data_IF_794532575277
#
_entry.id   IF_794532575277
#
_cell.length_a   1.000
_cell.length_b   1.000
_cell.length_c   1.000
_cell.angle_alpha   90.00
_cell.angle_beta   90.00
_cell.angle_gamma   90.00
#
_symmetry.space_group_name_H-M   'P 1'
#
loop_
_entity.id
_entity.type
_entity.pdbx_description
1 polymer ?
#
# COMPACT_ATOMS: atom_id res chain seq x y z
N UNK A 1 30.76 -12.18 37.82
CA UNK A 1 30.41 -12.60 36.29
C UNK A 1 29.62 -11.35 35.81
N UNK A 2 29.89 -10.77 34.36
CA UNK A 2 29.34 -9.73 33.36
C UNK A 2 29.07 -10.30 32.01
N UNK A 3 28.17 -9.80 31.19
CA UNK A 3 27.56 -10.73 30.32
C UNK A 3 28.57 -10.27 29.03
N UNK A 4 28.68 -11.16 28.31
CA UNK A 4 30.23 -10.77 27.28
C UNK A 4 28.93 -10.20 26.45
N UNK A 5 29.37 -8.76 26.40
CA UNK A 5 29.26 -8.36 24.60
C UNK A 5 28.99 -8.73 23.77
N UNK A 6 28.45 -10.04 23.12
CA UNK A 6 28.38 -9.96 21.37
C UNK A 6 28.74 -8.75 20.46
N UNK A 7 30.23 -8.95 20.36
CA UNK A 7 30.11 -7.98 19.24
C UNK A 7 29.85 -8.99 17.97
N UNK A 8 29.27 -8.54 17.27
CA UNK A 8 28.32 -9.45 15.60
C UNK A 8 29.67 -9.34 14.97
N UNK A 9 30.20 -10.71 14.45
CA UNK A 9 31.30 -11.11 13.33
C UNK A 9 30.65 -10.76 12.52
N UNK A 10 31.08 -10.23 11.51
CA UNK A 10 30.24 -10.32 10.03
C UNK A 10 29.83 -9.14 9.46
N UNK A 11 29.59 -9.02 8.12
CA UNK A 11 28.84 -7.72 7.57
C UNK A 11 27.70 -7.16 8.15
N UNK A 12 28.23 -5.86 8.25
CA UNK A 12 26.49 -5.16 8.50
C UNK A 12 25.53 -5.03 8.51
N UNK A 13 24.39 -5.68 8.92
CA UNK A 13 23.07 -5.79 8.12
C UNK A 13 22.63 -4.29 7.79
N UNK A 14 22.33 -4.40 6.43
CA UNK A 14 21.20 -3.11 5.85
C UNK A 14 19.92 -2.90 6.47
N UNK A 15 19.69 -1.69 6.75
CA UNK A 15 18.22 -1.33 7.16
C UNK A 15 17.25 -2.47 6.18
N UNK A 16 16.38 -2.42 6.51
CA UNK A 16 15.01 -2.14 5.85
C UNK A 16 15.18 -1.78 4.35
N UNK A 17 14.64 -0.64 4.14
CA UNK A 17 14.54 0.45 3.33
C UNK A 17 15.43 -0.22 1.83
N UNK A 18 16.88 0.19 2.57
CA UNK A 18 18.36 -0.57 1.77
C UNK A 18 18.27 -1.49 1.09
N UNK A 19 17.43 -2.71 1.91
CA UNK A 19 17.77 -4.00 0.90
C UNK A 19 17.02 -4.48 -0.27
N UNK A 20 17.84 -5.01 -0.74
CA UNK A 20 16.75 -5.51 -1.92
C UNK A 20 15.77 -6.29 -1.37
N UNK A 21 14.62 -6.43 -2.93
CA UNK A 21 13.61 -7.17 -2.74
C UNK A 21 13.47 -8.51 -2.19
N UNK A 22 14.57 -9.11 -2.66
CA UNK A 22 14.80 -10.79 -1.90
C UNK A 22 15.01 -10.79 -0.54
N UNK A 23 16.05 -9.64 -0.05
CA UNK A 23 16.27 -9.39 1.52
C UNK A 23 14.90 -8.72 2.04
N UNK A 24 14.33 -8.04 1.61
CA UNK A 24 13.26 -7.41 2.22
C UNK A 24 12.28 -8.68 2.43
N UNK A 25 12.43 -9.33 1.45
CA UNK A 25 10.97 -10.56 1.65
C UNK A 25 11.27 -11.35 2.30
N UNK A 26 12.86 -12.09 2.71
CA UNK A 26 13.42 -12.77 4.12
C UNK A 26 12.97 -12.29 5.53
N UNK A 27 13.34 -10.80 5.40
CA UNK A 27 13.29 -10.25 6.37
C UNK A 27 11.88 -10.34 6.99
N UNK A 28 11.03 -9.90 6.00
CA UNK A 28 9.48 -10.13 6.43
C UNK A 28 8.52 -11.18 6.33
N UNK A 29 9.13 -12.23 6.04
CA UNK A 29 9.54 -13.92 6.56
C UNK A 29 8.85 -14.05 7.94
N UNK A 30 9.81 -13.45 9.18
CA UNK A 30 10.15 -13.42 10.04
C UNK A 30 8.70 -13.31 10.41
N UNK A 31 7.92 -12.28 10.21
CA UNK A 31 6.92 -11.30 10.70
C UNK A 31 5.60 -12.51 10.45
N UNK A 32 5.64 -12.91 9.18
CA UNK A 32 4.37 -13.73 8.49
C UNK A 32 4.17 -14.75 9.26
N UNK A 33 5.50 -15.50 9.73
CA UNK A 33 5.16 -16.66 10.51
C UNK A 33 5.14 -16.66 11.93
N UNK A 34 4.96 -15.17 12.37
CA UNK A 34 4.98 -15.36 13.92
C UNK A 34 3.83 -14.75 14.70
N UNK A 35 2.72 -13.99 13.10
CA UNK A 35 1.44 -12.97 13.05
C UNK A 35 0.79 -13.48 12.73
N UNK A 36 -0.44 -13.16 12.72
CA UNK A 36 -1.89 -13.68 11.74
C UNK A 36 -1.65 -12.70 11.32
N UNK A 37 -2.43 -13.67 9.95
CA UNK A 37 -2.39 -12.42 8.64
C UNK A 37 -3.56 -11.45 8.60
N UNK A 38 -4.44 -11.14 9.83
CA UNK A 38 -5.45 -10.20 10.43
C UNK A 38 -4.73 -9.13 11.15
N UNK A 39 -3.86 -9.51 12.02
CA UNK A 39 -3.17 -8.85 12.95
C UNK A 39 -1.60 -7.86 12.10
N UNK A 40 -1.84 -8.28 10.90
CA UNK A 40 -0.57 -7.81 10.08
C UNK A 40 -1.26 -7.00 9.43
N UNK A 41 -2.10 -7.07 8.89
CA UNK A 41 -3.16 -6.37 7.73
C UNK A 41 -3.52 -5.01 8.89
N UNK A 42 -4.08 -5.32 10.37
CA UNK A 42 -4.42 -3.99 11.07
C UNK A 42 -3.46 -3.25 11.47
N UNK A 43 -2.17 -3.74 11.68
CA UNK A 43 -0.78 -3.37 12.06
C UNK A 43 -0.47 -2.41 11.10
N UNK A 44 -0.16 -2.84 9.81
CA UNK A 44 -0.38 -1.94 8.74
C UNK A 44 -0.88 -0.74 8.14
N UNK A 45 -2.44 -1.06 8.23
CA UNK A 45 -3.19 0.25 8.70
C UNK A 45 -3.50 1.04 9.47
N UNK A 46 -2.65 0.42 10.85
CA UNK A 46 -2.70 1.55 12.07
C UNK A 46 -1.50 2.44 11.93
N UNK A 47 -0.43 1.79 11.48
CA UNK A 47 0.92 2.67 11.11
C UNK A 47 0.76 3.52 10.11
N UNK A 48 -0.28 3.18 8.75
CA UNK A 48 -0.19 4.27 7.92
C UNK A 48 -1.48 5.69 8.18
N UNK A 49 -2.35 5.05 9.02
CA UNK A 49 -3.09 6.75 10.19
C UNK A 49 -2.01 7.53 10.61
N UNK A 50 -0.81 6.19 11.99
CA UNK A 50 0.29 7.24 12.53
C UNK A 50 1.01 8.21 11.46
N UNK A 51 1.44 7.99 10.60
CA UNK A 51 1.74 8.33 9.67
C UNK A 51 0.91 9.72 8.90
N UNK A 52 -0.28 9.80 8.73
CA UNK A 52 -0.84 10.45 8.40
C UNK A 52 -1.26 10.01 7.15
N UNK A 53 -1.03 8.90 6.76
CA UNK A 53 -1.70 7.93 4.67
C UNK A 53 -2.72 7.72 5.03
N UNK A 54 -3.88 8.69 5.52
CA UNK A 54 -5.28 7.96 5.40
C UNK A 54 -5.58 7.39 4.24
N UNK A 55 -5.21 8.03 3.63
CA UNK A 55 -6.01 7.28 2.03
C UNK A 55 -5.77 5.77 1.78
N UNK A 56 -4.21 5.71 2.06
CA UNK A 56 -3.54 4.27 1.99
C UNK A 56 -3.81 3.49 3.10
N UNK A 57 -4.19 4.45 4.29
CA UNK A 57 -5.03 3.70 5.43
C UNK A 57 -6.33 2.81 4.71
N UNK A 58 -7.13 3.20 4.75
CA UNK A 58 -8.07 3.62 3.71
C UNK A 58 -8.82 2.17 2.74
N UNK A 59 -7.39 2.26 1.90
CA UNK A 59 -7.49 1.05 0.91
C UNK A 59 -7.03 0.04 1.55
N UNK A 60 -6.43 0.17 2.66
CA UNK A 60 -5.67 -1.17 3.25
C UNK A 60 -7.22 -2.11 3.68
N UNK A 61 -7.53 -0.79 4.50
CA UNK A 61 -9.47 -1.14 4.72
C UNK A 61 -10.08 -1.78 4.20
N UNK A 62 -10.72 -1.64 2.81
CA UNK A 62 -11.55 -1.69 2.31
C UNK A 62 -10.87 -3.58 2.03
N UNK A 63 -9.32 -3.34 1.22
CA UNK A 63 -8.89 -4.80 1.07
C UNK A 63 -9.13 -5.69 2.10
N UNK A 64 -9.08 -5.22 3.49
CA UNK A 64 -9.14 -6.36 4.44
C UNK A 64 -10.52 -6.51 4.51
N UNK A 65 -11.35 -5.73 4.61
CA UNK A 65 -13.02 -5.96 5.27
C UNK A 65 -13.70 -6.14 4.39
N UNK A 66 -14.10 -5.95 2.87
CA UNK A 66 -15.24 -6.17 2.27
C UNK A 66 -15.15 -8.04 1.21
N UNK A 67 -14.23 -8.09 0.58
CA UNK A 67 -13.95 -9.09 -0.44
C UNK A 67 -12.68 -9.11 -0.72
N UNK A 68 -12.38 -10.71 -1.12
CA UNK A 68 -10.80 -10.63 -2.34
C UNK A 68 -10.95 -9.93 -3.11
N UNK A 69 -11.82 -9.63 -4.00
CA UNK A 69 -11.86 -9.31 -4.73
C UNK A 69 -12.23 -7.60 -5.14
N UNK A 70 -12.24 -6.95 -3.91
CA UNK A 70 -12.00 -5.63 -3.95
C UNK A 70 -11.12 -4.48 -4.40
N UNK A 71 -9.90 -5.54 -3.95
CA UNK A 71 -8.61 -4.58 -4.53
C UNK A 71 -8.70 -4.82 -5.82
N UNK A 72 -8.94 -6.22 -6.67
CA UNK A 72 -8.73 -6.21 -7.81
C UNK A 72 -9.50 -5.25 -8.47
N UNK A 73 -11.17 -4.91 -8.26
CA UNK A 73 -11.99 -3.73 -8.57
C UNK A 73 -11.43 -2.71 -8.31
N UNK A 74 -10.78 -2.03 -7.44
CA UNK A 74 -10.08 -0.76 -7.50
C UNK A 74 -8.73 -0.99 -8.28
N UNK A 75 -7.66 -1.74 -8.96
CA UNK A 75 -7.14 -1.57 -9.92
C UNK A 75 -7.48 -1.61 -11.04
N UNK A 76 -9.11 -2.16 -11.15
CA UNK A 76 -9.44 -2.23 -12.51
C UNK A 76 -9.71 -0.50 -13.05
N UNK A 77 -10.99 0.15 -11.54
CA UNK A 77 -11.44 1.21 -11.77
C UNK A 77 -10.01 2.33 -12.21
N UNK A 78 -8.96 2.49 -11.45
CA UNK A 78 -7.78 3.00 -11.62
C UNK A 78 -7.48 2.65 -13.11
N UNK A 79 -6.98 1.73 -13.71
CA UNK A 79 -6.62 1.62 -14.59
C UNK A 79 -7.51 1.62 -15.96
N UNK A 80 -8.72 1.66 -15.93
CA UNK A 80 -10.01 2.17 -16.70
C UNK A 80 -10.05 3.82 -16.47
N UNK A 81 -9.98 4.38 -15.69
CA UNK A 81 -9.79 5.50 -14.94
C UNK A 81 -8.97 6.71 -15.70
N UNK A 82 -7.41 5.54 -15.63
CA UNK A 82 -6.59 6.35 -16.26
C UNK A 82 -6.16 6.45 -18.15
N UNK A 83 -7.04 5.08 -18.62
CA UNK A 83 -6.77 5.08 -19.83
C UNK A 83 -8.36 6.16 -20.47
N UNK A 84 -9.46 5.91 -19.48
CA UNK A 84 -10.45 6.70 -20.31
C UNK A 84 -10.01 8.33 -19.76
N UNK A 85 -8.91 8.62 -19.26
CA UNK A 85 -8.32 9.99 -19.03
C UNK A 85 -8.16 11.01 -20.55
N UNK A 86 -8.37 10.38 -21.53
CA UNK A 86 -8.38 11.60 -22.50
C UNK A 86 -9.40 12.07 -22.48
N UNK A 87 -8.96 13.55 -22.73
CA UNK A 87 -10.01 14.55 -22.91
C UNK A 87 -10.96 14.50 -23.44
N UNK A 88 -12.40 14.41 -22.86
CA UNK A 88 -13.56 13.87 -23.75
C UNK A 88 -14.14 15.19 -24.00
N UNK A 89 -14.26 15.72 -25.10
CA UNK A 89 -14.48 16.79 -25.63
C UNK A 89 -16.32 17.21 -25.67
N UNK A 90 -16.42 18.44 -25.26
CA UNK A 90 -18.17 18.52 -24.70
C UNK A 90 -18.95 17.83 -26.02
N UNK A 91 -19.97 17.45 -26.00
CA UNK A 91 -21.08 17.31 -27.03
C UNK A 91 -21.41 18.84 -27.34
N UNK A 92 -21.84 19.09 -28.72
CA UNK A 92 -22.28 20.76 -29.32
C UNK A 92 -23.46 21.03 -28.15
N UNK A 93 -24.28 20.00 -27.75
CA UNK A 93 -25.22 20.51 -26.93
C UNK A 93 -24.80 21.01 -25.18
N UNK A 94 -23.87 20.22 -25.20
CA UNK A 94 -22.71 19.95 -23.83
C UNK A 94 -22.26 21.64 -23.74
N UNK A 95 -22.09 21.79 -24.83
CA UNK A 95 -20.93 23.09 -24.57
C UNK A 95 -22.04 24.33 -25.35
N UNK A 96 -23.19 24.44 -26.19
CA UNK A 96 -23.80 25.26 -25.95
C UNK A 96 -24.32 25.87 -24.74
N UNK A 97 -24.77 24.55 -23.52
CA UNK A 97 -25.44 24.50 -22.50
C UNK A 97 -24.33 25.37 -21.26
N UNK A 98 -23.05 25.07 -21.88
CA UNK A 98 -22.50 25.67 -20.98
C UNK A 98 -22.00 27.57 -21.42
N UNK A 99 -22.32 28.06 -22.79
CA UNK A 99 -22.16 28.91 -23.55
C UNK A 99 -23.40 30.00 -23.01
N UNK A 100 -24.63 29.88 -22.31
CA UNK A 100 -25.90 29.85 -21.94
C UNK A 100 -25.99 30.56 -20.01
N UNK A 101 -25.11 29.90 -19.62
CA UNK A 101 -24.76 29.92 -18.06
C UNK A 101 -24.05 31.43 -18.06
#
# INVERSE_FOLDING_TARGET
MTPRRSSTVGRKPKPFVESSKRSQRRKAATIRQQYNRYEIAYAAQASLRAVGQNDAATIVKEIKETTPERGRKILIAYKTSSANAGIRPYTPDEALALMID
#
